data_IF_380804967950
#
_entry.id   IF_380804967950
#
_cell.length_a   1.000
_cell.length_b   1.000
_cell.length_c   1.000
_cell.angle_alpha   90.00
_cell.angle_beta   90.00
_cell.angle_gamma   90.00
#
_symmetry.space_group_name_H-M   'P 1'
#
loop_
_entity.id
_entity.type
_entity.pdbx_description
1 polymer ?
#
# COMPACT_ATOMS: atom_id res chain seq x y z
N UNK A 1 59.89 -25.22 -16.19
CA UNK A 1 58.43 -25.22 -16.59
C UNK A 1 57.41 -23.92 -15.60
N UNK A 2 56.92 -23.31 -16.41
CA UNK A 2 55.93 -22.04 -16.10
C UNK A 2 54.57 -23.06 -16.05
N UNK A 3 54.53 -23.66 -14.84
CA UNK A 3 53.24 -23.98 -14.14
C UNK A 3 51.98 -22.27 -14.69
N UNK A 4 51.13 -22.05 -15.87
CA UNK A 4 50.10 -20.89 -16.09
C UNK A 4 48.89 -21.28 -15.09
N UNK A 5 48.43 -21.33 -13.89
CA UNK A 5 47.45 -21.42 -12.97
C UNK A 5 46.36 -20.51 -13.45
N UNK A 6 45.23 -20.60 -14.30
CA UNK A 6 43.73 -19.87 -14.95
C UNK A 6 43.61 -20.12 -13.31
N UNK A 7 43.19 -19.23 -12.91
CA UNK A 7 41.84 -18.74 -11.82
C UNK A 7 41.01 -18.00 -12.33
N UNK A 8 40.10 -19.11 -13.15
CA UNK A 8 39.13 -18.82 -13.30
C UNK A 8 37.38 -17.87 -12.08
N UNK A 9 37.90 -16.93 -12.48
CA UNK A 9 36.84 -16.42 -11.60
C UNK A 9 35.62 -16.14 -12.38
N UNK A 10 34.69 -16.87 -11.41
CA UNK A 10 33.38 -17.27 -11.59
C UNK A 10 32.39 -15.90 -11.23
N UNK A 11 32.64 -15.16 -12.17
CA UNK A 11 31.49 -14.12 -11.44
C UNK A 11 30.02 -14.48 -11.59
N UNK A 12 29.73 -14.93 -10.55
CA UNK A 12 28.56 -15.25 -9.95
C UNK A 12 27.41 -14.00 -10.06
N UNK A 13 27.11 -13.52 -11.12
CA UNK A 13 25.83 -12.87 -11.37
C UNK A 13 24.79 -12.68 -10.41
N UNK A 14 24.32 -12.55 -9.21
CA UNK A 14 23.17 -12.38 -8.41
C UNK A 14 22.17 -11.75 -9.07
N UNK A 15 21.77 -12.39 -9.93
CA UNK A 15 20.22 -11.26 -10.78
C UNK A 15 19.26 -11.63 -9.41
N UNK A 16 19.25 -9.76 -8.21
CA UNK A 16 18.24 -9.78 -7.81
C UNK A 16 16.99 -9.32 -8.71
N UNK A 17 16.03 -10.54 -8.52
CA UNK A 17 14.74 -10.10 -9.27
C UNK A 17 14.24 -9.36 -7.71
N UNK A 18 14.19 -8.04 -8.15
CA UNK A 18 13.43 -7.02 -7.13
C UNK A 18 12.06 -7.03 -7.84
N UNK A 19 11.59 -7.92 -7.17
CA UNK A 19 9.72 -7.79 -7.24
C UNK A 19 9.16 -6.72 -7.48
N UNK A 20 9.07 -5.46 -8.36
CA UNK A 20 8.37 -4.29 -8.49
C UNK A 20 7.01 -4.48 -8.17
N UNK A 21 6.36 -4.44 -6.84
CA UNK A 21 4.76 -3.93 -6.90
C UNK A 21 4.32 -3.46 -8.03
N UNK A 22 3.92 -3.55 -8.99
CA UNK A 22 3.68 -2.44 -10.01
C UNK A 22 2.13 -1.47 -9.71
N UNK A 23 2.27 -0.56 -9.61
CA UNK A 23 0.66 0.46 -8.93
C UNK A 23 -0.68 0.13 -10.07
N UNK A 24 -1.40 -0.13 -9.87
CA UNK A 24 -2.50 -0.12 -10.38
C UNK A 24 -2.98 0.67 -11.96
N UNK A 25 -3.25 0.03 -12.72
CA UNK A 25 -3.11 0.80 -14.20
C UNK A 25 -4.28 2.13 -13.78
N UNK A 26 -3.87 3.04 -14.87
CA UNK A 26 -5.13 4.51 -14.15
C UNK A 26 -6.48 3.85 -14.17
N UNK A 27 -7.53 3.08 -14.90
CA UNK A 27 -8.32 2.23 -14.92
C UNK A 27 -8.85 2.32 -13.53
N UNK A 28 -7.83 1.13 -12.66
CA UNK A 28 -8.08 0.52 -11.70
C UNK A 28 -8.02 1.89 -10.32
N UNK A 29 -6.69 2.57 -11.08
CA UNK A 29 -6.75 3.78 -9.68
C UNK A 29 -8.19 4.64 -9.54
N UNK A 30 -8.61 5.27 -11.26
CA UNK A 30 -10.10 5.80 -10.69
C UNK A 30 -10.99 4.62 -10.04
N UNK A 31 -11.21 3.81 -10.51
CA UNK A 31 -12.02 2.57 -9.55
C UNK A 31 -11.56 2.67 -7.89
N UNK A 32 -10.32 2.97 -7.41
CA UNK A 32 -9.60 2.50 -6.15
C UNK A 32 -10.19 4.21 -5.67
N UNK A 33 -9.77 5.17 -6.29
CA UNK A 33 -10.41 6.51 -5.54
C UNK A 33 -11.40 6.29 -5.18
N UNK A 34 -12.50 5.95 -6.28
CA UNK A 34 -14.27 5.96 -5.96
C UNK A 34 -14.47 5.21 -4.77
N UNK A 35 -13.86 3.87 -5.02
CA UNK A 35 -13.97 3.17 -3.72
C UNK A 35 -13.93 4.09 -2.34
N UNK A 36 -12.44 4.66 -2.14
CA UNK A 36 -12.20 5.50 -1.16
C UNK A 36 -13.41 6.65 -0.87
N UNK A 37 -13.48 7.32 -1.78
CA UNK A 37 -14.03 8.18 -1.42
C UNK A 37 -15.74 7.98 -1.26
N UNK A 38 -16.15 7.22 -1.25
CA UNK A 38 -17.78 6.35 -1.35
C UNK A 38 -17.96 5.53 0.06
N UNK A 39 -16.82 4.27 0.32
CA UNK A 39 -16.92 3.31 0.83
C UNK A 39 -16.06 3.69 2.27
N UNK A 40 -15.00 3.97 2.35
CA UNK A 40 -13.99 4.45 3.28
C UNK A 40 -14.61 5.47 3.65
N UNK A 41 -14.95 6.90 3.09
CA UNK A 41 -15.42 8.06 3.01
C UNK A 41 -16.77 7.76 3.90
N UNK A 42 -17.70 6.89 3.99
CA UNK A 42 -18.77 6.87 4.25
C UNK A 42 -18.68 7.09 5.92
N UNK A 43 -17.42 5.96 6.42
CA UNK A 43 -16.68 6.19 7.88
C UNK A 43 -16.17 7.37 8.67
N UNK A 44 -14.78 7.24 7.35
CA UNK A 44 -13.93 8.12 7.65
C UNK A 44 -14.19 9.61 7.13
N UNK A 45 -15.36 10.05 6.70
CA UNK A 45 -15.69 11.73 5.92
C UNK A 45 -15.46 11.75 4.84
N UNK A 46 -15.92 12.82 4.02
CA UNK A 46 -15.77 12.56 2.50
C UNK A 46 -14.14 13.34 2.32
N UNK A 47 -13.72 14.18 3.32
CA UNK A 47 -12.33 15.05 3.01
C UNK A 47 -11.68 13.93 4.55
N UNK A 48 -11.95 12.60 4.67
CA UNK A 48 -10.81 11.86 5.01
C UNK A 48 -10.55 12.36 6.69
N UNK A 49 -11.49 13.43 6.97
CA UNK A 49 -11.39 14.24 8.38
C UNK A 49 -12.06 13.61 9.63
N UNK A 50 -12.55 12.35 9.32
CA UNK A 50 -13.51 11.89 10.61
C UNK A 50 -14.69 11.52 10.35
N UNK A 51 -15.31 10.84 11.33
CA UNK A 51 -16.97 10.48 11.46
C UNK A 51 -16.85 9.28 12.19
N UNK A 52 -17.99 8.00 11.80
CA UNK A 52 -17.52 7.09 12.47
C UNK A 52 -16.56 6.07 12.93
N UNK A 53 -15.52 6.49 12.08
CA UNK A 53 -13.90 6.38 12.04
C UNK A 53 -12.94 7.20 12.48
N UNK A 54 -11.63 6.83 12.67
CA UNK A 54 -10.87 8.22 12.88
C UNK A 54 -10.40 9.02 11.47
N UNK A 55 -10.06 10.13 11.78
CA UNK A 55 -9.44 10.88 10.94
C UNK A 55 -8.26 9.89 10.07
N UNK A 56 -7.98 9.90 8.98
CA UNK A 56 -7.46 10.06 7.75
C UNK A 56 -6.22 11.05 6.92
N UNK A 57 -6.23 11.59 7.77
CA UNK A 57 -5.52 12.78 6.87
C UNK A 57 -4.26 12.39 7.19
N UNK A 58 -3.52 13.06 6.36
CA UNK A 58 -1.79 13.09 6.26
C UNK A 58 -0.56 13.14 7.36
N UNK A 59 -1.65 14.34 8.29
CA UNK A 59 -1.33 14.34 9.52
C UNK A 59 -1.41 13.61 10.83
N UNK A 60 -2.70 12.89 10.87
CA UNK A 60 -2.76 12.19 11.55
C UNK A 60 -2.53 10.99 11.65
N UNK A 61 -1.79 10.19 10.07
CA UNK A 61 -1.14 9.27 9.86
C UNK A 61 0.25 8.90 9.85
N UNK A 62 1.02 10.80 9.97
CA UNK A 62 2.32 11.22 10.28
C UNK A 62 2.66 9.65 11.00
N UNK A 63 4.29 9.14 11.00
CA UNK A 63 4.61 8.57 12.03
C UNK A 63 3.75 6.99 11.58
N UNK A 64 2.86 6.64 11.12
CA UNK A 64 2.25 5.34 11.39
C UNK A 64 2.77 4.69 10.48
N UNK A 65 3.66 3.22 10.32
CA UNK A 65 4.21 2.52 9.47
C UNK A 65 3.09 1.57 8.07
N UNK A 66 3.95 2.19 7.02
CA UNK A 66 2.79 1.81 5.80
C UNK A 66 2.33 0.38 6.07
N UNK A 67 3.19 -0.64 6.44
CA UNK A 67 2.81 -2.24 6.75
C UNK A 67 1.52 -2.01 7.58
N UNK A 68 1.92 -1.19 8.94
CA UNK A 68 0.75 -1.45 9.79
C UNK A 68 -0.75 -0.69 9.64
N UNK A 69 -0.84 0.00 8.47
CA UNK A 69 -1.75 0.56 7.63
C UNK A 69 -2.41 -0.63 6.62
N UNK A 70 -1.46 -1.35 5.79
CA UNK A 70 -1.88 -2.28 5.05
C UNK A 70 -2.33 -2.96 5.73
N UNK A 71 -1.73 -3.41 6.85
CA UNK A 71 -2.40 -5.13 8.11
C UNK A 71 -3.97 -4.57 8.07
N UNK A 72 -3.90 -2.98 8.88
CA UNK A 72 -5.21 -3.14 9.22
C UNK A 72 -6.55 -3.10 8.00
N UNK A 73 -6.22 -2.34 6.74
CA UNK A 73 -7.08 -2.50 5.71
C UNK A 73 -7.88 -3.63 5.40
N UNK A 74 -6.40 -4.90 5.29
CA UNK A 74 -6.59 -5.67 5.00
C UNK A 74 -7.35 -6.58 6.02
N UNK A 75 -7.46 -6.80 7.23
CA UNK A 75 -7.75 -7.69 8.30
C UNK A 75 -9.22 -7.07 9.01
N UNK A 76 -9.09 -5.65 9.04
CA UNK A 76 -9.92 -4.56 9.44
C UNK A 76 -9.79 -4.29 10.83
N UNK A 77 -10.68 -3.83 11.56
CA UNK A 77 -9.92 -3.83 13.13
C UNK A 77 -11.27 -4.74 13.61
N UNK A 78 -11.21 -6.27 14.36
CA UNK A 78 -12.25 -6.94 15.09
C UNK A 78 -12.41 -6.39 15.83
N UNK A 79 -14.00 -6.79 16.06
CA UNK A 79 -14.75 -5.88 17.60
C UNK A 79 -15.25 -4.50 16.92
N UNK A 80 -14.94 -4.26 15.79
CA UNK A 80 -15.20 -2.70 15.83
C UNK A 80 -16.45 -2.79 14.16
N UNK A 81 -17.03 -1.39 13.61
CA UNK A 81 -17.35 -1.63 12.38
C UNK A 81 -16.93 -1.88 10.95
N UNK A 82 -14.81 -1.71 11.42
CA UNK A 82 -14.24 -1.46 10.25
C UNK A 82 -14.10 -3.30 9.84
N UNK A 83 -14.46 -3.14 8.31
CA UNK A 83 -14.25 -4.62 7.91
C UNK A 83 -13.22 -5.09 7.22
N UNK A 84 -12.29 -6.02 7.31
CA UNK A 84 -11.50 -6.41 6.16
C UNK A 84 -11.72 -6.08 4.99
N UNK A 85 -10.56 -5.80 4.05
CA UNK A 85 -10.71 -5.46 2.37
C UNK A 85 -9.99 -6.44 2.27
N UNK A 86 -9.36 -7.11 2.16
CA UNK A 86 -8.42 -8.69 1.64
C UNK A 86 -9.05 -9.06 0.76
N UNK A 87 -10.55 -9.86 0.80
CA UNK A 87 -11.08 -10.45 0.21
C UNK A 87 -12.01 -10.11 -1.15
N UNK A 88 -11.94 -8.19 -1.13
CA UNK A 88 -12.00 -7.58 -1.93
C UNK A 88 -11.62 -6.71 -2.99
N UNK A 89 -10.29 -6.77 -2.03
CA UNK A 89 -9.09 -6.00 -2.56
C UNK A 89 -7.99 -6.48 -2.87
N UNK A 90 -6.62 -6.50 -3.89
CA UNK A 90 -5.41 -7.14 -3.91
C UNK A 90 -4.34 -6.57 -2.91
N UNK A 91 -3.57 -6.80 -2.70
CA UNK A 91 -2.69 -6.41 -1.75
C UNK A 91 -1.96 -5.00 -2.54
N UNK A 92 -2.12 -5.24 -3.98
CA UNK A 92 -1.22 -4.34 -4.70
C UNK A 92 -2.65 -3.05 -4.65
N UNK A 93 -3.84 -3.12 -4.85
CA UNK A 93 -4.87 -2.18 -4.53
C UNK A 93 -5.07 -1.75 -3.19
N UNK A 94 -4.74 -2.17 -2.11
CA UNK A 94 -4.72 -1.80 -0.69
C UNK A 94 -3.73 -1.13 -0.08
N UNK A 95 -2.37 -1.14 -1.02
CA UNK A 95 -1.37 -0.95 -0.92
C UNK A 95 -1.27 0.14 -1.47
N UNK A 96 -1.82 0.70 -2.68
CA UNK A 96 -1.82 1.82 -3.57
C UNK A 96 -2.86 2.89 -2.87
N UNK A 97 -3.74 2.69 -2.28
CA UNK A 97 -4.72 2.99 -1.29
C UNK A 97 -4.32 3.79 -0.18
N UNK A 98 -3.18 3.27 0.67
CA UNK A 98 -2.49 3.42 1.84
C UNK A 98 -1.54 4.45 1.13
N UNK A 99 -1.25 4.29 0.26
CA UNK A 99 0.09 5.03 -0.05
C UNK A 99 -0.40 6.52 -0.28
N UNK A 100 -1.50 6.63 -1.52
CA UNK A 100 -2.87 7.62 -1.54
C UNK A 100 -2.82 8.75 0.07
N UNK A 101 -3.47 7.72 0.67
CA UNK A 101 -3.60 8.28 2.02
C UNK A 101 -2.30 9.22 2.56
N UNK A 102 -1.28 8.07 2.76
CA UNK A 102 0.26 8.76 3.18
C UNK A 102 0.58 10.33 2.34
N UNK A 103 -0.13 10.12 1.26
CA UNK A 103 0.58 11.39 0.23
C UNK A 103 -0.74 12.63 0.54
N UNK A 104 -1.58 12.39 1.31
CA UNK A 104 -2.71 13.30 1.42
C UNK A 104 -3.80 13.06 0.41
N UNK A 105 -4.93 12.53 0.42
CA UNK A 105 -6.11 12.47 -0.18
C UNK A 105 -7.23 12.52 1.07
N UNK A 106 -8.28 13.73 0.32
CA UNK A 106 -8.09 14.65 -0.89
C UNK A 106 -7.23 15.50 -1.04
N UNK A 107 -6.44 15.66 -2.28
CA UNK A 107 -5.44 16.46 -2.19
C UNK A 107 -6.35 18.09 -1.72
N UNK A 108 -5.89 18.94 -1.44
CA UNK A 108 -6.18 20.36 -1.08
C UNK A 108 -6.83 21.35 -2.32
#
# INVERSE_FOLDING_TARGET
MKVYRHATILAALLLICATTVAAPDAKRQAQLEHLLAQDCGACHGLHMTGGLGPDLTRATLAGKSRDSLIATVSQGRPGTAMPGWAPLLSPDDIGWLVDLLLQGYPAP
#
